data_IF_030076576371
#
_entry.id   IF_030076576371
#
_cell.length_a   1.000
_cell.length_b   1.000
_cell.length_c   1.000
_cell.angle_alpha   90.00
_cell.angle_beta   90.00
_cell.angle_gamma   90.00
#
_symmetry.space_group_name_H-M   'P 1'
#
loop_
_entity.id
_entity.type
_entity.pdbx_description
1 polymer ?
#
# COMPACT_ATOMS: atom_id res chain seq x y z
N UNK A 1 -8.04 16.12 -37.09
CA UNK A 1 -9.61 15.99 -37.81
C UNK A 1 -10.51 15.28 -36.50
N UNK A 2 -11.71 15.41 -37.46
CA UNK A 2 -12.93 14.75 -36.31
C UNK A 2 -13.28 13.35 -37.15
N UNK A 3 -12.88 11.82 -36.72
CA UNK A 3 -13.15 10.48 -37.27
C UNK A 3 -14.68 10.65 -37.88
N UNK A 4 -15.18 9.43 -38.05
CA UNK A 4 -16.33 9.07 -38.28
C UNK A 4 -16.83 8.47 -37.40
N UNK A 5 -16.64 8.00 -35.94
CA UNK A 5 -16.72 7.99 -35.13
C UNK A 5 -16.60 8.82 -33.76
N UNK A 6 -16.02 10.30 -34.31
CA UNK A 6 -16.08 11.78 -33.12
C UNK A 6 -14.76 12.20 -33.13
N UNK A 7 -13.97 11.01 -32.99
CA UNK A 7 -12.77 11.43 -32.43
C UNK A 7 -11.81 12.01 -32.87
N UNK A 8 -10.78 13.17 -32.06
CA UNK A 8 -10.31 14.20 -32.47
C UNK A 8 -9.06 13.44 -32.24
N UNK A 9 -8.61 13.68 -33.66
CA UNK A 9 -7.29 12.79 -34.25
C UNK A 9 -6.42 14.02 -34.24
N UNK A 10 -5.41 14.08 -34.05
CA UNK A 10 -3.79 14.75 -34.41
C UNK A 10 -3.01 13.91 -35.11
N UNK A 11 -2.80 14.44 -36.22
CA UNK A 11 -2.14 14.00 -36.78
C UNK A 11 -0.50 14.83 -37.45
N UNK A 12 -0.18 15.79 -36.43
CA UNK A 12 0.46 16.57 -36.22
C UNK A 12 1.30 16.18 -34.58
N UNK A 13 2.58 16.78 -34.53
CA UNK A 13 3.52 16.82 -33.10
C UNK A 13 2.70 17.86 -32.36
N UNK A 14 2.71 17.15 -31.17
CA UNK A 14 2.65 18.83 -30.36
C UNK A 14 3.52 18.80 -29.42
N UNK A 15 4.26 19.84 -29.15
CA UNK A 15 5.43 20.51 -28.63
C UNK A 15 5.11 21.51 -27.57
N UNK A 16 6.14 21.42 -27.03
CA UNK A 16 6.15 22.87 -26.04
C UNK A 16 6.56 22.23 -24.84
N UNK A 17 8.31 23.44 -23.99
CA UNK A 17 8.87 22.92 -22.93
C UNK A 17 7.49 23.43 -22.08
N UNK A 18 7.24 22.28 -20.76
CA UNK A 18 6.80 22.43 -19.95
C UNK A 18 5.20 22.34 -20.00
N UNK A 19 4.89 22.48 -21.40
CA UNK A 19 3.29 22.48 -21.63
C UNK A 19 2.58 21.00 -21.44
N UNK A 20 1.73 21.03 -20.28
CA UNK A 20 0.81 20.03 -20.14
C UNK A 20 -0.43 19.60 -21.34
N UNK A 21 -0.78 18.13 -21.66
CA UNK A 21 -2.10 17.96 -21.95
C UNK A 21 -2.98 17.33 -21.33
N UNK A 22 -4.04 18.03 -20.80
CA UNK A 22 -5.02 17.31 -20.57
C UNK A 22 -6.43 17.72 -21.18
N UNK A 23 -6.87 16.60 -20.79
CA UNK A 23 -8.38 15.63 -21.55
C UNK A 23 -9.36 16.24 -20.99
N UNK A 24 -10.48 16.99 -20.67
CA UNK A 24 -11.29 17.63 -19.78
C UNK A 24 -12.68 17.58 -20.63
N UNK A 25 -13.79 17.21 -20.11
CA UNK A 25 -15.21 17.45 -20.35
C UNK A 25 -16.27 17.00 -20.19
N UNK A 26 -17.59 16.72 -20.82
CA UNK A 26 -18.67 16.11 -19.63
C UNK A 26 -19.40 14.41 -20.84
N UNK A 27 -19.40 14.02 -19.98
CA UNK A 27 -20.16 12.75 -20.59
C UNK A 27 -19.74 11.60 -21.20
N UNK A 28 -18.45 11.27 -21.21
CA UNK A 28 -18.17 10.09 -21.80
C UNK A 28 -17.04 9.11 -21.02
N UNK A 29 -17.75 8.01 -21.10
CA UNK A 29 -17.44 6.82 -19.87
C UNK A 29 -17.21 5.58 -20.36
N UNK A 30 -16.50 5.64 -21.73
CA UNK A 30 -16.07 4.43 -22.29
C UNK A 30 -14.78 4.27 -23.17
N UNK A 31 -14.42 3.23 -23.61
CA UNK A 31 -13.17 3.07 -24.41
C UNK A 31 -13.25 3.59 -25.79
N UNK A 32 -14.35 3.43 -26.30
CA UNK A 32 -14.91 3.98 -28.03
C UNK A 32 -15.71 5.58 -27.65
N UNK A 33 -15.83 6.50 -26.85
CA UNK A 33 -16.87 7.68 -26.31
C UNK A 33 -15.57 8.55 -26.12
N UNK A 34 -15.68 9.81 -26.75
CA UNK A 34 -14.48 10.60 -26.97
C UNK A 34 -12.91 10.67 -27.10
N UNK A 35 -12.44 10.15 -28.02
CA UNK A 35 -11.13 9.41 -27.83
C UNK A 35 -10.46 10.77 -28.45
N UNK A 36 -9.40 10.99 -28.28
CA UNK A 36 -8.02 11.97 -28.65
C UNK A 36 -7.10 11.18 -29.15
N UNK A 37 -6.75 10.81 -30.27
CA UNK A 37 -5.50 9.95 -31.28
C UNK A 37 -4.65 11.00 -31.39
N UNK A 38 -3.11 10.52 -30.53
CA UNK A 38 -2.37 10.73 -30.88
C UNK A 38 -1.25 9.72 -31.63
N UNK A 39 -1.30 10.17 -33.07
CA UNK A 39 -0.28 9.22 -34.24
C UNK A 39 1.08 9.82 -34.50
N UNK A 40 1.56 10.42 -33.58
CA UNK A 40 2.86 11.19 -34.08
C UNK A 40 3.61 10.61 -32.62
N UNK A 41 4.71 11.50 -32.91
CA UNK A 41 6.01 11.40 -31.52
C UNK A 41 5.51 12.78 -31.18
N UNK A 42 4.70 13.01 -29.53
CA UNK A 42 4.56 14.50 -29.16
C UNK A 42 5.70 14.03 -28.05
N UNK A 43 6.34 15.48 -28.21
CA UNK A 43 7.45 16.37 -27.08
C UNK A 43 7.02 16.70 -26.22
N UNK A 44 5.98 17.41 -25.61
CA UNK A 44 5.70 18.55 -24.96
C UNK A 44 5.95 17.38 -23.84
N UNK A 45 6.51 18.50 -22.65
CA UNK A 45 7.13 17.94 -21.42
C UNK A 45 6.09 17.89 -20.03
N UNK A 46 5.59 19.02 -20.21
CA UNK A 46 4.24 18.84 -19.11
C UNK A 46 3.21 17.10 -18.65
N UNK A 47 2.72 17.24 -17.76
CA UNK A 47 2.11 15.80 -17.50
C UNK A 47 0.77 16.17 -18.74
N UNK A 48 0.63 14.69 -18.58
CA UNK A 48 -0.18 13.87 -19.47
C UNK A 48 -0.99 13.93 -18.57
N UNK A 49 -2.93 14.28 -18.22
CA UNK A 49 -3.73 14.10 -17.53
C UNK A 49 -4.93 13.89 -18.53
N UNK A 50 -5.44 12.58 -18.00
CA UNK A 50 -6.60 12.23 -18.87
C UNK A 50 -7.77 12.10 -17.40
N UNK A 51 -8.51 13.25 -17.53
CA UNK A 51 -9.45 13.58 -16.34
C UNK A 51 -10.87 12.83 -17.50
N UNK A 52 -11.53 12.77 -18.45
CA UNK A 52 -12.61 12.57 -19.26
C UNK A 52 -11.77 11.55 -20.09
N UNK A 53 -13.24 10.51 -20.82
CA UNK A 53 -12.81 9.88 -22.19
C UNK A 53 -11.63 8.84 -22.07
N UNK A 54 -10.66 8.89 -23.58
CA UNK A 54 -10.00 8.09 -23.75
C UNK A 54 -8.41 8.85 -24.53
N UNK A 55 -7.53 8.67 -23.80
CA UNK A 55 -6.45 9.14 -24.94
C UNK A 55 -5.45 8.02 -25.41
N UNK A 56 -5.73 7.73 -26.78
CA UNK A 56 -5.29 6.66 -27.43
C UNK A 56 -3.91 6.99 -27.98
N UNK A 57 -2.81 6.38 -28.30
CA UNK A 57 -1.33 6.08 -28.61
C UNK A 57 -2.09 5.38 -29.94
N UNK A 58 -2.12 5.61 -31.22
CA UNK A 58 -2.05 4.75 -32.64
C UNK A 58 -1.08 4.76 -33.01
N UNK A 59 -0.77 4.03 -34.39
CA UNK A 59 0.55 3.96 -34.83
C UNK A 59 1.36 4.44 -34.09
N UNK A 60 2.32 5.43 -34.41
CA UNK A 60 3.98 5.62 -33.64
C UNK A 60 3.78 6.49 -32.91
N UNK A 61 2.48 6.60 -32.36
CA UNK A 61 1.76 7.74 -31.31
C UNK A 61 2.73 7.49 -29.76
N UNK A 62 3.42 8.78 -29.54
CA UNK A 62 4.26 8.83 -28.04
C UNK A 62 4.35 9.79 -27.14
N UNK A 63 4.17 10.00 -26.22
CA UNK A 63 3.83 11.14 -24.89
C UNK A 63 5.30 10.71 -24.16
N UNK A 64 6.37 10.14 -25.05
CA UNK A 64 7.76 9.88 -24.52
C UNK A 64 8.43 10.94 -23.29
N UNK A 65 8.06 12.03 -23.64
CA UNK A 65 8.25 13.38 -22.70
C UNK A 65 7.67 13.80 -21.73
N UNK A 66 6.19 13.07 -21.57
CA UNK A 66 5.62 13.45 -20.60
C UNK A 66 5.67 12.81 -18.91
N UNK A 67 5.89 13.50 -18.05
CA UNK A 67 7.01 13.15 -16.91
C UNK A 67 5.77 11.95 -16.28
N UNK A 68 4.74 12.62 -16.55
CA UNK A 68 3.21 11.81 -15.60
C UNK A 68 2.27 11.55 -16.23
N UNK A 69 2.00 10.34 -16.52
CA UNK A 69 0.61 9.78 -17.43
C UNK A 69 -0.53 9.78 -16.04
N UNK A 70 -1.58 10.66 -15.93
CA UNK A 70 -2.75 10.54 -15.24
C UNK A 70 -3.84 10.06 -15.56
N UNK A 71 -4.38 8.79 -14.80
CA UNK A 71 -5.55 8.39 -15.72
C UNK A 71 -6.88 8.68 -14.35
N UNK A 72 -7.54 9.18 -14.36
CA UNK A 72 -8.62 9.47 -13.36
C UNK A 72 -9.65 8.83 -13.44
N UNK A 73 -10.42 8.29 -12.66
CA UNK A 73 -11.37 7.37 -12.60
C UNK A 73 -12.39 7.57 -13.80
N UNK A 74 -12.94 6.34 -14.15
CA UNK A 74 -13.92 6.06 -15.26
C UNK A 74 -13.08 6.46 -16.83
N UNK A 75 -11.82 6.62 -16.87
CA UNK A 75 -11.04 7.36 -17.97
C UNK A 75 -10.08 6.15 -18.75
N UNK A 76 -9.37 6.35 -19.77
CA UNK A 76 -8.66 5.44 -20.54
C UNK A 76 -7.45 5.99 -21.18
N UNK A 77 -6.42 5.20 -20.62
CA UNK A 77 -5.10 5.42 -21.61
C UNK A 77 -4.77 4.24 -22.47
N UNK A 78 -5.01 4.72 -23.69
CA UNK A 78 -5.09 3.41 -24.67
C UNK A 78 -3.58 3.28 -25.77
N UNK A 79 -3.38 1.83 -25.96
CA UNK A 79 -1.87 1.72 -26.54
C UNK A 79 -2.66 0.60 -27.87
N UNK A 80 -3.85 0.17 -27.94
CA UNK A 80 -4.35 -0.98 -28.50
C UNK A 80 -4.16 -0.76 -29.73
N UNK A 81 -4.02 0.16 -30.51
CA UNK A 81 -3.86 0.90 -31.90
C UNK A 81 -2.17 0.83 -32.23
N UNK A 82 -1.70 0.90 -31.37
CA UNK A 82 0.00 1.03 -31.71
C UNK A 82 0.29 0.28 -32.77
N UNK A 83 1.65 0.41 -33.61
CA UNK A 83 2.70 -0.52 -33.81
C UNK A 83 3.83 -1.26 -33.18
N UNK A 84 3.88 -1.28 -31.93
CA UNK A 84 4.58 -1.22 -30.93
C UNK A 84 3.86 -1.34 -29.21
N UNK A 85 4.44 -2.47 -28.21
CA UNK A 85 4.61 -2.07 -26.79
C UNK A 85 5.17 -0.80 -26.90
N UNK A 86 3.79 0.40 -25.65
CA UNK A 86 4.23 1.19 -25.36
C UNK A 86 5.44 1.41 -23.80
N UNK A 87 6.34 2.21 -24.28
CA UNK A 87 7.53 1.12 -23.03
C UNK A 87 7.93 3.32 -22.23
N UNK A 88 7.51 3.16 -21.36
CA UNK A 88 7.63 4.09 -20.59
C UNK A 88 8.90 4.79 -20.79
N UNK A 89 9.56 5.88 -21.20
CA UNK A 89 11.02 6.66 -20.45
C UNK A 89 11.08 6.46 -19.13
N UNK A 90 12.76 6.41 -19.47
CA UNK A 90 13.18 6.74 -18.16
C UNK A 90 12.75 7.89 -17.08
N UNK A 91 11.97 7.78 -15.96
CA UNK A 91 11.07 8.81 -15.05
C UNK A 91 9.99 8.79 -14.83
N UNK A 92 9.37 8.36 -16.29
CA UNK A 92 8.19 8.42 -16.71
C UNK A 92 7.22 7.69 -15.81
N UNK A 93 5.85 8.40 -15.32
CA UNK A 93 5.38 7.58 -14.60
C UNK A 93 4.05 7.22 -14.35
N UNK A 94 3.17 6.67 -13.89
CA UNK A 94 1.39 6.28 -13.89
C UNK A 94 1.22 6.87 -12.63
N UNK A 95 -0.05 7.44 -12.82
CA UNK A 95 -0.73 8.17 -12.18
C UNK A 95 -2.25 7.76 -11.70
N UNK A 96 -2.66 7.03 -11.06
CA UNK A 96 -4.19 6.71 -10.76
C UNK A 96 -5.11 7.72 -9.70
N UNK A 97 -6.31 8.48 -10.57
CA UNK A 97 -6.53 9.74 -8.96
C UNK A 97 -7.92 9.47 -8.85
N UNK A 98 -8.57 8.03 -9.81
CA UNK A 98 -9.57 7.36 -9.52
C UNK A 98 -10.07 7.07 -8.09
N UNK A 99 -10.85 7.72 -7.20
CA UNK A 99 -11.26 7.30 -5.61
C UNK A 99 -12.62 6.63 -5.45
N UNK A 100 -13.72 6.74 -6.19
CA UNK A 100 -14.80 6.59 -6.87
C UNK A 100 -15.04 5.20 -8.01
N UNK A 101 -14.06 5.14 -9.16
CA UNK A 101 -14.28 4.30 -10.26
C UNK A 101 -12.69 4.18 -10.41
N UNK A 102 -12.15 3.22 -11.12
CA UNK A 102 -11.83 2.74 -11.69
C UNK A 102 -10.34 3.47 -12.92
N UNK A 103 -8.93 3.95 -13.42
CA UNK A 103 -8.28 4.36 -14.35
C UNK A 103 -8.36 2.93 -15.02
N UNK A 104 -8.27 3.04 -16.38
CA UNK A 104 -8.15 1.72 -17.18
C UNK A 104 -7.06 1.85 -18.29
N UNK A 105 -6.04 1.14 -18.70
CA UNK A 105 -5.29 0.96 -19.50
C UNK A 105 -5.95 0.06 -20.72
N UNK A 106 -5.93 0.54 -21.84
CA UNK A 106 -6.66 -0.25 -23.07
C UNK A 106 -5.27 -1.36 -23.84
N UNK A 107 -5.30 -2.70 -23.52
CA UNK A 107 -4.46 -3.03 -24.12
C UNK A 107 -4.98 -4.26 -25.27
N UNK A 108 -4.15 -4.98 -26.30
CA UNK A 108 -3.96 -5.91 -26.66
C UNK A 108 -3.30 -7.06 -26.79
N UNK A 109 -3.48 -7.87 -27.45
CA UNK A 109 -2.47 -8.67 -27.61
C UNK A 109 -0.97 -8.28 -28.61
N UNK A 110 0.31 -8.33 -27.90
CA UNK A 110 1.40 -7.37 -28.71
C UNK A 110 1.30 -6.06 -28.28
N UNK A 111 0.18 -5.53 -27.62
CA UNK A 111 0.01 -4.29 -27.74
C UNK A 111 0.12 -3.93 -25.87
N UNK A 112 0.81 -3.90 -25.58
CA UNK A 112 0.51 -3.61 -23.96
C UNK A 112 1.64 -2.24 -23.41
N UNK A 113 2.05 -2.29 -22.34
CA UNK A 113 2.81 -1.14 -20.92
C UNK A 113 3.59 -1.79 -20.67
N UNK A 114 4.81 -1.19 -20.84
CA UNK A 114 6.15 -1.59 -20.52
C UNK A 114 6.63 -0.49 -19.21
N UNK A 115 6.68 -0.59 -17.84
CA UNK A 115 7.68 0.50 -17.31
C UNK A 115 8.90 0.50 -17.48
N UNK A 116 9.52 1.49 -17.65
CA UNK A 116 10.89 1.85 -17.01
C UNK A 116 11.35 1.27 -15.64
N UNK A 117 12.72 0.98 -15.40
CA UNK A 117 13.29 0.71 -14.26
C UNK A 117 13.35 2.03 -13.47
N UNK A 118 13.01 3.24 -13.72
CA UNK A 118 13.26 4.15 -12.99
C UNK A 118 11.24 5.33 -13.01
N UNK A 119 10.49 4.33 -13.59
CA UNK A 119 9.02 4.32 -13.37
C UNK A 119 8.45 3.94 -11.96
N UNK A 120 7.59 5.10 -11.80
CA UNK A 120 6.86 5.41 -10.35
C UNK A 120 5.61 4.92 -10.87
N UNK A 121 5.04 4.24 -9.82
CA UNK A 121 3.35 3.87 -9.78
C UNK A 121 2.83 4.78 -8.93
N UNK A 122 2.04 5.77 -8.87
CA UNK A 122 1.07 6.70 -7.65
C UNK A 122 -0.74 6.04 -7.94
N UNK A 123 -1.07 5.78 -6.69
CA UNK A 123 -1.99 5.26 -6.26
C UNK A 123 -2.75 6.68 -5.32
N UNK A 124 -3.41 7.66 -5.85
CA UNK A 124 -3.17 8.62 -5.23
C UNK A 124 -4.40 8.78 -4.03
N UNK A 125 -5.69 8.05 -4.37
CA UNK A 125 -6.88 8.29 -3.91
C UNK A 125 -6.94 7.14 -3.59
N UNK A 126 -6.35 5.70 -2.78
CA UNK A 126 -6.78 4.61 -2.53
C UNK A 126 -8.02 4.13 -1.36
N UNK A 127 -8.80 4.00 -1.86
CA UNK A 127 -10.04 2.96 -0.67
C UNK A 127 -10.40 1.58 -0.89
N UNK A 128 -10.46 0.88 0.00
CA UNK A 128 -10.92 -0.43 0.02
C UNK A 128 -12.54 -0.31 -1.15
N UNK A 129 -12.60 -1.45 -1.90
CA UNK A 129 -13.98 -1.39 -2.71
C UNK A 129 -13.90 -0.97 -4.13
N UNK A 130 -12.86 0.04 -4.50
CA UNK A 130 -12.56 0.52 -5.76
C UNK A 130 -11.50 0.07 -6.18
N UNK A 131 -11.31 -0.48 -7.23
CA UNK A 131 -9.74 -1.27 -7.50
C UNK A 131 -9.40 0.17 -8.45
N UNK A 132 -7.86 1.07 -7.88
CA UNK A 132 -7.58 2.04 -9.00
C UNK A 132 -7.18 2.39 -10.09
N UNK A 133 -6.74 1.08 -10.89
CA UNK A 133 -6.57 0.42 -12.03
C UNK A 133 -7.19 -0.59 -12.54
N UNK A 134 -7.55 -0.87 -13.63
CA UNK A 134 -7.83 -1.93 -14.30
C UNK A 134 -6.74 -2.43 -16.12
N UNK A 135 -6.27 -3.51 -16.09
CA UNK A 135 -5.53 -3.77 -17.42
C UNK A 135 -6.68 -4.04 -18.17
N UNK A 136 -7.64 -3.26 -19.20
CA UNK A 136 -8.68 -3.40 -20.10
C UNK A 136 -7.91 -4.35 -21.52
N UNK A 137 -8.46 -5.59 -22.20
CA UNK A 137 -8.44 -6.75 -23.13
C UNK A 137 -7.09 -7.61 -22.53
N UNK A 138 -6.71 -7.83 -23.73
CA UNK A 138 -6.07 -9.13 -23.79
C UNK A 138 -4.22 -9.20 -23.55
N UNK A 139 -3.76 -7.86 -23.77
CA UNK A 139 -2.45 -7.41 -23.50
C UNK A 139 -1.90 -7.10 -22.10
N UNK A 140 -1.10 -6.70 -21.71
CA UNK A 140 -0.54 -6.05 -20.35
C UNK A 140 -0.13 -5.47 -19.76
N UNK A 141 0.47 -5.10 -18.68
CA UNK A 141 1.17 -4.03 -18.00
C UNK A 141 2.42 -4.94 -17.37
N UNK A 142 3.65 -4.70 -17.92
CA UNK A 142 5.06 -5.13 -17.30
C UNK A 142 5.47 -4.59 -16.84
N UNK A 143 5.84 -4.89 -15.08
CA UNK A 143 6.41 -3.90 -14.32
C UNK A 143 7.78 -4.76 -14.06
N UNK A 144 8.40 -3.46 -13.77
CA UNK A 144 10.03 -3.70 -13.22
C UNK A 144 10.18 -3.50 -11.61
N UNK A 145 10.92 -4.44 -11.15
CA UNK A 145 11.39 -4.87 -9.42
C UNK A 145 11.77 -3.92 -8.89
N UNK A 146 12.57 -2.80 -9.22
CA UNK A 146 13.11 -1.62 -9.04
C UNK A 146 11.96 -0.10 -9.42
N UNK A 147 10.98 -0.35 -9.44
CA UNK A 147 9.66 0.44 -9.52
C UNK A 147 9.15 1.20 -8.22
N UNK A 148 9.05 2.25 -7.98
CA UNK A 148 8.16 2.35 -7.02
C UNK A 148 6.94 2.90 -6.60
N UNK A 149 6.35 2.24 -6.10
CA UNK A 149 5.04 2.01 -5.52
C UNK A 149 4.41 2.91 -4.38
N UNK A 150 3.64 4.29 -4.75
CA UNK A 150 2.81 4.98 -3.63
C UNK A 150 1.49 4.52 -3.47
N UNK A 151 1.33 4.24 -2.28
CA UNK A 151 -0.54 4.19 -1.95
C UNK A 151 -0.74 5.63 -0.89
N UNK A 152 -1.77 6.38 -1.24
CA UNK A 152 -2.09 7.25 -0.96
C UNK A 152 -3.52 6.47 -0.06
N UNK A 153 -4.02 6.61 1.23
CA UNK A 153 -5.15 5.62 1.48
C UNK A 153 -6.01 6.85 2.07
N UNK A 154 -6.83 6.90 1.49
CA UNK A 154 -8.29 7.66 2.15
C UNK A 154 -9.50 7.12 2.19
N UNK A 155 -9.36 6.86 3.35
CA UNK A 155 -10.46 5.29 3.71
C UNK A 155 -11.11 6.28 5.22
N UNK A 156 -11.20 7.17 4.95
CA UNK A 156 -12.02 8.11 6.02
C UNK A 156 -12.18 8.01 7.80
N UNK A 157 -10.42 8.45 7.81
CA UNK A 157 -9.86 8.28 9.01
C UNK A 157 -9.34 6.68 9.17
N UNK A 158 -9.58 5.74 8.45
CA UNK A 158 -9.40 4.50 9.40
C UNK A 158 -8.63 3.84 8.79
N UNK A 159 -7.23 2.92 8.93
CA UNK A 159 -6.36 2.53 8.72
C UNK A 159 -6.24 0.95 7.95
N UNK A 160 -6.13 0.81 7.03
CA UNK A 160 -6.28 -0.39 5.95
C UNK A 160 -5.85 -1.27 6.87
N UNK A 161 -7.07 -2.66 7.76
CA UNK A 161 -6.59 -3.39 8.17
C UNK A 161 -5.48 -4.75 7.54
N UNK A 162 -5.28 -5.54 8.16
CA UNK A 162 -4.50 -6.50 7.74
C UNK A 162 -5.32 -7.07 6.75
N UNK A 163 -4.68 -7.76 5.40
CA UNK A 163 -5.31 -8.40 4.38
C UNK A 163 -4.63 -8.10 2.48
N UNK A 164 -5.24 -8.11 1.81
CA UNK A 164 -5.23 -8.13 0.37
C UNK A 164 -5.65 -7.08 -0.25
N UNK A 165 -4.84 -6.03 -0.80
CA UNK A 165 -5.87 -5.02 -1.32
C UNK A 165 -5.06 -4.39 -3.07
N UNK A 166 -6.13 -4.78 -3.42
CA UNK A 166 -6.17 -5.13 -5.36
C UNK A 166 -5.89 -3.40 -5.64
N UNK A 167 -4.36 -3.50 -6.36
CA UNK A 167 -3.80 -2.25 -7.00
C UNK A 167 -4.25 -2.06 -8.52
N UNK A 168 -4.17 -2.94 -9.04
CA UNK A 168 -4.00 -3.19 -10.12
C UNK A 168 -5.18 -4.39 -10.95
N UNK A 169 -6.64 -4.16 -11.11
CA UNK A 169 -7.23 -5.54 -11.95
C UNK A 169 -6.51 -5.66 -13.13
N UNK A 170 -7.25 -6.66 -13.62
CA UNK A 170 -7.43 -7.49 -15.21
C UNK A 170 -9.06 -7.32 -15.57
N UNK A 171 -9.24 -6.92 -16.72
CA UNK A 171 -10.32 -7.58 -17.77
C UNK A 171 -9.57 -8.95 -18.28
N UNK A 172 -10.76 -9.77 -18.63
CA UNK A 172 -10.50 -10.83 -19.97
C UNK A 172 -9.28 -11.10 -20.22
N UNK A 173 -8.25 -11.61 -20.44
CA UNK A 173 -6.94 -12.17 -20.86
C UNK A 173 -5.74 -11.43 -20.79
N UNK A 174 -6.01 -10.15 -19.93
CA UNK A 174 -5.08 -9.15 -19.62
C UNK A 174 -4.03 -9.13 -18.25
N UNK A 175 -2.75 -8.88 -18.30
CA UNK A 175 -2.68 -9.27 -17.11
C UNK A 175 -1.32 -8.01 -16.55
N UNK A 176 -0.79 -8.43 -15.54
CA UNK A 176 0.04 -7.22 -15.05
C UNK A 176 1.36 -8.67 -14.47
N UNK A 177 2.06 -8.39 -14.70
CA UNK A 177 3.67 -9.29 -14.88
C UNK A 177 4.81 -8.37 -14.53
N UNK A 178 5.58 -9.11 -13.51
CA UNK A 178 6.44 -8.42 -12.74
C UNK A 178 5.93 -7.80 -11.36
N UNK A 179 7.21 -7.68 -10.06
CA UNK A 179 6.68 -7.16 -9.19
C UNK A 179 7.42 -6.45 -8.55
N UNK A 180 7.18 -5.24 -8.03
CA UNK A 180 7.81 -4.26 -7.56
C UNK A 180 8.29 -4.56 -6.28
N UNK A 181 9.68 -3.81 -5.58
CA UNK A 181 9.81 -4.54 -4.31
C UNK A 181 9.64 -3.68 -3.43
N UNK A 182 8.97 -2.42 -3.71
CA UNK A 182 8.86 -0.84 -2.97
C UNK A 182 7.44 -0.82 -2.95
N UNK A 183 6.84 -0.31 -2.24
CA UNK A 183 5.60 0.26 -1.45
C UNK A 183 5.59 1.67 -0.28
N UNK A 184 5.01 2.05 -0.44
CA UNK A 184 4.90 3.43 0.36
C UNK A 184 3.53 3.63 0.83
N UNK A 185 3.13 3.36 1.64
CA UNK A 185 1.96 3.84 2.17
C UNK A 185 1.72 5.30 2.60
N UNK A 186 0.67 6.23 2.12
CA UNK A 186 0.72 7.79 2.97
C UNK A 186 -1.38 7.52 3.32
N UNK A 187 -1.00 9.01 4.23
CA UNK A 187 -3.21 8.85 4.18
C UNK A 187 -3.40 8.39 5.47
N UNK A 188 -4.23 7.52 5.61
CA UNK A 188 -4.65 6.99 6.86
C UNK A 188 -4.19 5.71 7.00
N UNK A 189 -3.02 5.39 5.80
CA UNK A 189 -1.81 4.58 6.19
C UNK A 189 -2.45 2.80 6.69
N UNK A 190 -1.49 2.37 7.20
CA UNK A 190 -1.85 0.93 8.07
C UNK A 190 -1.93 0.81 9.15
N UNK A 191 -2.17 0.30 10.42
CA UNK A 191 -1.98 0.14 11.51
C UNK A 191 -0.76 0.10 11.97
N UNK A 192 -0.22 0.62 12.79
CA UNK A 192 1.04 0.79 13.46
C UNK A 192 1.74 -0.75 14.21
N UNK A 193 2.40 -0.89 13.67
CA UNK A 193 3.24 -2.58 14.15
C UNK A 193 2.90 -3.15 12.59
N UNK A 194 2.00 -2.74 11.85
CA UNK A 194 2.11 -3.57 9.93
C UNK A 194 2.97 -3.02 9.37
N UNK A 195 3.61 -4.32 8.31
CA UNK A 195 3.79 -4.36 7.12
C UNK A 195 3.17 -3.80 6.04
N UNK A 196 3.50 -3.86 4.94
CA UNK A 196 2.97 -3.20 3.97
C UNK A 196 4.09 -4.06 2.62
N UNK A 197 3.58 -4.87 1.71
CA UNK A 197 4.29 -5.68 0.52
C UNK A 197 3.27 -5.94 -0.64
N UNK A 198 4.05 -5.94 -1.96
CA UNK A 198 3.55 -6.32 -3.52
C UNK A 198 3.45 -7.34 -3.38
N UNK A 199 2.58 -8.46 -3.92
CA UNK A 199 2.31 -9.37 -4.85
C UNK A 199 2.23 -9.13 -6.60
N UNK A 200 2.27 -9.71 -7.28
CA UNK A 200 1.36 -10.33 -8.33
C UNK A 200 1.20 -11.74 -8.12
N UNK A 201 -0.29 -11.58 -8.50
CA UNK A 201 -0.96 -13.24 -8.35
C UNK A 201 -1.67 -13.07 -9.45
N UNK A 202 -2.55 -14.33 -10.45
CA UNK A 202 -2.82 -14.33 -11.18
C UNK A 202 -3.09 -13.13 -12.38
N UNK A 203 -1.80 -12.66 -12.44
CA UNK A 203 -1.88 -11.26 -13.68
C UNK A 203 -2.67 -10.40 -13.10
N UNK A 204 -2.83 -9.53 -11.54
CA UNK A 204 -2.90 -8.30 -11.16
C UNK A 204 -2.28 -7.98 -9.68
N UNK A 205 -2.15 -6.93 -9.80
CA UNK A 205 -1.25 -6.74 -8.53
C UNK A 205 -1.65 -6.30 -7.01
N UNK A 206 -1.16 -6.61 -6.16
CA UNK A 206 -1.89 -6.75 -4.69
C UNK A 206 -0.75 -5.91 -4.07
N UNK A 207 -1.74 -4.99 -2.59
CA UNK A 207 -0.50 -5.03 -1.72
C UNK A 207 -1.16 -5.97 -0.75
N UNK A 208 -0.13 -6.68 0.37
CA UNK A 208 -0.28 -7.15 1.12
C UNK A 208 -0.13 -6.41 2.42
N UNK A 209 -1.08 -6.15 3.17
CA UNK A 209 -0.58 -5.70 4.96
C UNK A 209 -0.55 -7.18 5.48
N UNK A 210 0.58 -6.95 6.13
CA UNK A 210 0.33 -8.19 7.08
C UNK A 210 0.74 -7.86 8.85
N UNK A 211 0.35 -8.09 9.73
CA UNK A 211 0.58 -8.07 11.20
C UNK A 211 1.67 -8.88 11.39
N UNK A 212 2.76 -8.24 12.42
CA UNK A 212 4.14 -8.68 12.69
C UNK A 212 3.59 -10.09 12.67
N UNK A 213 4.78 -11.28 12.42
CA UNK A 213 4.69 -12.80 12.75
C UNK A 213 5.46 -12.42 13.86
N UNK A 214 4.67 -12.24 15.07
CA UNK A 214 5.31 -12.89 16.79
C UNK A 214 4.97 -13.67 16.97
N UNK A 215 6.68 -14.93 17.05
CA UNK A 215 6.42 -15.80 18.16
C UNK A 215 5.70 -15.39 19.45
N UNK A 216 5.09 -16.01 20.18
CA UNK A 216 4.33 -15.85 21.21
C UNK A 216 5.83 -16.07 22.15
N UNK A 217 6.09 -15.48 23.17
CA UNK A 217 7.03 -15.42 23.97
C UNK A 217 6.29 -15.88 25.96
N UNK A 218 7.21 -15.35 27.11
CA UNK A 218 6.51 -15.57 28.49
C UNK A 218 7.66 -14.51 28.55
N UNK A 219 6.68 -13.30 29.85
CA UNK A 219 7.55 -13.26 30.86
C UNK A 219 7.01 -13.94 32.05
N UNK A 220 8.41 -14.13 33.14
CA UNK A 220 8.66 -14.65 33.90
C UNK A 220 9.07 -13.62 34.93
N UNK A 221 8.83 -13.89 36.67
CA UNK A 221 9.20 -13.01 37.54
C UNK A 221 8.69 -13.62 38.97
N UNK A 222 9.14 -12.83 39.58
CA UNK A 222 8.66 -13.54 41.12
C UNK A 222 8.96 -12.39 42.40
N UNK A 223 7.90 -12.18 43.17
CA UNK A 223 7.50 -11.17 43.73
C UNK A 223 8.14 -11.34 45.39
N UNK A 224 9.23 -10.50 46.06
CA UNK A 224 9.74 -10.80 47.28
C UNK A 224 9.84 -10.02 48.08
N UNK A 225 9.91 -10.24 49.51
CA UNK A 225 10.16 -8.93 50.59
C UNK A 225 11.94 -9.04 50.54
N UNK A 226 12.54 -7.72 51.11
CA UNK A 226 14.10 -7.60 51.08
C UNK A 226 15.26 -9.08 51.78
N UNK A 227 14.21 -9.69 52.58
CA UNK A 227 14.83 -10.73 53.04
C UNK A 227 14.56 -12.29 52.12
N UNK A 228 13.93 -12.15 51.40
CA UNK A 228 13.79 -13.09 50.03
C UNK A 228 12.53 -13.86 49.77
N UNK A 229 11.92 -13.44 50.88
CA UNK A 229 11.01 -13.71 51.45
C UNK A 229 9.58 -14.26 50.09
N UNK A 230 8.82 -15.06 49.44
CA UNK A 230 8.22 -15.08 48.58
C UNK A 230 6.96 -14.52 49.25
N UNK A 231 6.01 -13.05 48.47
CA UNK A 231 5.15 -12.48 48.55
C UNK A 231 3.95 -13.32 47.77
N UNK A 232 2.87 -13.89 47.99
CA UNK A 232 1.48 -14.49 48.24
C UNK A 232 0.52 -13.53 47.32
N UNK A 233 -0.10 -14.03 46.20
CA UNK A 233 -1.21 -13.35 46.48
C UNK A 233 -1.94 -11.63 45.62
N UNK A 234 -0.02 -11.51 45.39
CA UNK A 234 -0.40 -10.03 44.52
C UNK A 234 -0.41 -10.39 43.04
N UNK A 235 -1.54 -9.20 42.65
CA UNK A 235 -1.84 -8.98 41.42
C UNK A 235 -0.48 -8.37 40.51
N UNK A 236 -0.17 -8.95 39.49
CA UNK A 236 0.67 -8.94 38.86
C UNK A 236 -0.15 -8.35 36.90
N UNK A 237 0.06 -7.06 36.72
CA UNK A 237 -0.59 -6.76 35.25
C UNK A 237 0.59 -6.60 34.91
N UNK A 238 0.16 -6.91 33.32
CA UNK A 238 0.93 -6.54 32.16
C UNK A 238 -0.16 -5.84 31.18
N UNK A 239 0.44 -4.56 30.55
CA UNK A 239 0.08 -4.15 29.50
C UNK A 239 1.35 -3.52 28.57
N UNK A 240 0.56 -2.56 27.54
CA UNK A 240 1.30 -1.92 26.08
C UNK A 240 1.55 -3.13 25.19
N UNK A 241 2.84 -3.09 24.58
CA UNK A 241 2.73 -3.72 22.79
C UNK A 241 1.25 -3.72 22.20
N UNK A 242 0.79 -4.74 21.84
CA UNK A 242 -0.73 -4.71 20.75
C UNK A 242 -1.32 -5.78 21.59
N UNK A 243 -1.30 -5.92 22.67
CA UNK A 243 -2.89 -6.10 23.26
C UNK A 243 -3.74 -5.43 23.64
N UNK A 244 -4.62 -5.69 23.30
CA UNK A 244 -6.21 -5.55 23.19
C UNK A 244 -6.37 -4.59 24.32
N UNK A 245 -6.14 -5.44 26.05
CA UNK A 245 -6.58 -5.14 26.80
C UNK A 245 -5.51 -5.66 28.23
N UNK A 246 -5.32 -5.37 29.55
CA UNK A 246 -4.17 -5.37 30.18
C UNK A 246 -4.27 -6.97 30.64
N UNK A 247 -3.64 -7.53 30.66
CA UNK A 247 -3.40 -8.67 31.37
C UNK A 247 -3.43 -9.03 33.00
N UNK A 248 -3.66 -9.53 33.85
CA UNK A 248 -3.71 -9.64 35.44
C UNK A 248 -3.48 -11.21 35.47
N UNK A 249 -2.26 -11.54 36.18
CA UNK A 249 -2.26 -12.63 37.39
C UNK A 249 -2.02 -12.81 38.50
N UNK A 250 -1.98 -13.50 39.01
CA UNK A 250 -1.29 -13.52 41.01
C UNK A 250 -0.27 -14.43 40.89
N UNK A 251 0.08 -13.97 41.90
CA UNK A 251 1.53 -14.71 42.44
C UNK A 251 1.00 -15.52 43.23
N UNK A 252 2.05 -16.95 42.96
CA UNK A 252 1.52 -18.46 43.96
C UNK A 252 2.46 -17.93 44.90
N UNK A 253 1.76 -19.03 46.14
CA UNK A 253 2.95 -19.19 47.78
C UNK A 253 4.12 -18.88 47.88
N UNK A 254 4.76 -18.91 46.63
CA UNK A 254 6.48 -18.73 46.90
C UNK A 254 6.73 -17.75 46.10
N UNK A 255 5.95 -17.00 45.88
CA UNK A 255 5.64 -15.46 44.77
C UNK A 255 6.34 -15.26 43.33
N UNK A 256 6.10 -16.82 42.72
CA UNK A 256 6.07 -16.95 41.15
C UNK A 256 4.80 -16.51 40.36
N UNK A 257 5.02 -15.50 39.15
CA UNK A 257 4.29 -15.34 38.28
C UNK A 257 4.49 -15.82 36.72
N UNK A 258 3.69 -15.35 35.87
CA UNK A 258 4.00 -16.10 34.61
C UNK A 258 3.01 -15.11 33.58
N UNK A 259 3.83 -14.51 32.47
CA UNK A 259 2.45 -14.52 31.26
C UNK A 259 3.02 -15.13 30.41
N UNK A 260 2.32 -15.78 29.31
CA UNK A 260 2.61 -16.38 28.04
C UNK A 260 1.44 -15.88 26.80
N UNK A 261 1.65 -16.30 25.68
CA UNK A 261 1.36 -15.77 24.98
C UNK A 261 1.58 -14.18 24.14
N UNK A 262 2.71 -13.57 25.25
CA UNK A 262 2.58 -12.53 24.58
C UNK A 262 3.84 -12.15 23.40
N UNK A 263 3.48 -10.75 22.44
CA UNK A 263 4.26 -10.68 20.84
C UNK A 263 5.69 -10.43 21.38
N UNK A 264 6.48 -11.03 20.88
CA UNK A 264 7.68 -10.26 20.54
C UNK A 264 7.97 -9.14 20.04
N UNK A 265 9.14 -8.18 20.25
CA UNK A 265 9.25 -7.03 19.27
C UNK A 265 8.54 -5.99 20.00
N UNK A 266 8.26 -6.12 21.04
CA UNK A 266 7.42 -5.08 21.71
C UNK A 266 7.72 -4.66 23.01
N UNK A 267 7.27 -3.60 23.24
CA UNK A 267 7.61 -3.51 24.97
C UNK A 267 6.20 -3.20 25.80
N UNK A 268 6.75 -3.92 26.75
CA UNK A 268 5.54 -4.05 27.93
C UNK A 268 5.79 -3.45 29.49
N UNK A 269 4.83 -2.89 30.25
CA UNK A 269 5.02 -2.50 31.23
C UNK A 269 3.91 -3.58 32.36
N UNK A 270 4.70 -3.85 33.21
CA UNK A 270 4.24 -4.59 34.36
C UNK A 270 4.65 -4.32 35.36
N UNK A 271 3.30 -4.42 36.19
CA UNK A 271 3.04 -3.31 37.06
C UNK A 271 2.53 -4.29 38.68
N UNK A 272 3.09 -4.82 39.36
CA UNK A 272 2.77 -4.94 40.87
C UNK A 272 1.93 -4.11 42.24
N UNK A 273 0.68 -4.43 42.02
CA UNK A 273 -0.20 -3.74 42.94
C UNK A 273 -0.34 -4.38 44.54
N UNK A 274 -0.69 -3.85 45.42
CA UNK A 274 -0.44 -4.24 46.92
C UNK A 274 -1.23 -2.78 47.67
N UNK A 275 -1.65 -3.50 48.63
CA UNK A 275 -2.34 -2.61 49.42
C UNK A 275 -1.61 -2.33 51.22
N UNK A 276 -0.39 -4.09 51.12
CA UNK A 276 0.53 -4.10 52.53
C UNK A 276 1.53 -3.98 52.44
N UNK A 277 2.35 -3.85 50.80
CA UNK A 277 4.03 -4.12 50.61
C UNK A 277 4.06 -2.63 49.82
N UNK A 278 5.10 -1.62 49.91
CA UNK A 278 5.63 -0.83 48.94
C UNK A 278 6.53 -1.10 48.30
N UNK A 279 6.77 -1.14 46.94
CA UNK A 279 8.05 -1.41 46.09
C UNK A 279 8.26 0.02 46.24
N UNK A 280 9.88 -0.24 45.40
CA UNK A 280 10.58 0.89 44.93
C UNK A 280 10.39 1.02 43.38
N UNK A 281 10.10 -0.01 43.14
CA UNK A 281 9.91 -0.17 41.22
C UNK A 281 8.45 -0.67 41.08
N UNK A 282 7.19 0.26 41.23
CA UNK A 282 5.82 -0.50 41.62
C UNK A 282 6.15 -0.75 39.57
N UNK A 283 5.88 -0.42 38.48
CA UNK A 283 6.18 -0.52 37.48
C UNK A 283 7.28 -1.06 36.63
N UNK A 284 7.96 -1.74 35.88
CA UNK A 284 9.14 -2.02 35.20
C UNK A 284 8.63 -2.38 33.90
N UNK A 285 9.40 -1.85 32.83
CA UNK A 285 9.35 -2.01 31.57
C UNK A 285 10.00 -3.23 30.87
N UNK A 286 9.51 -3.82 29.58
CA UNK A 286 10.07 -5.03 29.32
C UNK A 286 10.31 -4.91 27.91
N UNK A 287 11.32 -4.60 27.27
CA UNK A 287 11.54 -5.36 25.96
C UNK A 287 11.49 -6.70 25.48
N UNK A 288 10.34 -6.89 24.94
CA UNK A 288 10.28 -8.39 24.56
C UNK A 288 11.10 -9.02 23.26
N UNK A 289 11.77 -9.86 23.36
CA UNK A 289 12.41 -10.25 22.55
C UNK A 289 12.10 -11.78 21.98
N UNK A 290 12.16 -12.37 23.14
CA UNK A 290 12.05 -13.98 23.33
C UNK A 290 11.76 -13.93 25.09
N UNK A 291 11.62 -14.94 25.10
CA UNK A 291 11.26 -15.43 26.87
C UNK A 291 12.32 -15.00 27.52
N UNK A 292 11.89 -14.03 28.43
CA UNK A 292 12.64 -13.53 29.53
C UNK A 292 11.72 -13.79 30.89
N UNK A 293 13.02 -14.43 32.42
CA UNK A 293 12.90 -14.51 33.30
C UNK A 293 13.56 -13.26 33.91
N UNK A 294 13.20 -13.70 35.61
CA UNK A 294 13.67 -12.75 36.61
C UNK A 294 13.39 -11.48 36.48
N UNK A 295 12.17 -11.12 35.74
CA UNK A 295 11.76 -9.58 36.48
C UNK A 295 11.04 -9.77 37.35
N UNK A 296 11.77 -9.37 38.28
CA UNK A 296 11.19 -9.72 40.45
C UNK A 296 11.10 -8.18 40.35
N UNK A 297 10.30 -8.30 41.40
CA UNK A 297 9.56 -6.98 42.10
C UNK A 297 10.21 -7.64 43.58
N UNK A 298 10.86 -6.47 44.09
CA UNK A 298 11.44 -6.34 45.93
C UNK A 298 10.99 -5.47 46.55
N UNK A 299 10.01 -5.98 47.50
CA UNK A 299 9.31 -5.61 48.59
C UNK A 299 9.65 -4.44 49.46
N UNK A 300 10.19 -2.88 49.68
CA UNK A 300 10.71 -1.84 50.43
C UNK A 300 10.28 -2.48 52.15
N UNK A 301 11.87 -2.24 53.08
CA UNK A 301 10.46 -2.14 54.58
C UNK A 301 9.54 -1.01 54.80
#
# INVERSE_FOLDING_TARGET
>A
LIDGQGAINIISVIEGAGRKLTLIGNGFNGLNEAILNLSWVNTYSGETIIKKGSLALIGDGSIADSPVIEIAGDCYFDVQSRTGQYILSAGQSLRFSGRTATGYIATTTGRGLTTSSTSSLYFTDFAPGVVPATISGSGGLTLQTTNQVFVNVNNGGIPLPAGAYKLIAKTNSGSVSGTPSSVTVTGDGIPPGTSASLITSNGELYMLVATPSSAPASITGRVVTSDGRGIANLNITVAGGDLASPITVRTNSFGFYRFEGLPVGMTYFLTVDSKKYSFAESTRAVDLSEDIQGVDFIAVP
#
